data_IF_555744851588
#
_entry.id   IF_555744851588
#
_cell.length_a   1.000
_cell.length_b   1.000
_cell.length_c   1.000
_cell.angle_alpha   90.00
_cell.angle_beta   90.00
_cell.angle_gamma   90.00
#
_symmetry.space_group_name_H-M   'P 1'
#
loop_
_entity.id
_entity.type
_entity.pdbx_description
1 polymer ?
#
# COMPACT_ATOMS: atom_id res chain seq x y z
N UNK A 1 -4.67 3.11 16.15
CA UNK A 1 -4.13 2.19 15.61
C UNK A 1 -2.93 1.83 16.29
N UNK A 2 -2.58 0.69 16.31
CA UNK A 2 -1.48 0.12 17.70
C UNK A 2 -0.56 0.37 16.62
N UNK A 3 0.91 0.06 17.42
CA UNK A 3 2.15 0.90 16.81
C UNK A 3 2.57 -0.35 16.29
N UNK A 4 2.28 -1.55 16.48
CA UNK A 4 2.79 -2.59 15.55
C UNK A 4 1.80 -2.87 14.05
N UNK A 5 0.69 -2.15 14.14
CA UNK A 5 -0.06 -2.16 12.96
C UNK A 5 0.81 -1.17 12.23
N UNK A 6 1.21 -0.30 12.78
CA UNK A 6 1.59 0.73 11.74
C UNK A 6 3.48 0.66 11.28
N UNK A 7 3.49 0.11 12.25
CA UNK A 7 4.98 -0.83 11.78
C UNK A 7 5.13 -1.46 10.26
N UNK A 8 3.64 -2.41 10.36
CA UNK A 8 4.06 -2.86 9.35
C UNK A 8 3.63 -2.67 7.99
N UNK A 9 2.84 -1.27 8.05
CA UNK A 9 2.24 -0.45 7.38
C UNK A 9 3.33 0.30 6.62
N UNK A 10 4.43 0.82 7.57
CA UNK A 10 5.74 1.65 7.10
C UNK A 10 6.31 0.15 6.31
N UNK A 11 6.52 -0.66 6.51
CA UNK A 11 7.20 -1.43 5.80
C UNK A 11 6.80 -2.38 4.47
N UNK A 12 5.92 -2.29 4.55
CA UNK A 12 4.62 -2.30 3.42
C UNK A 12 4.88 -1.23 2.21
N UNK A 13 5.02 0.10 2.79
CA UNK A 13 5.23 1.32 2.03
C UNK A 13 6.50 1.17 1.39
N UNK A 14 7.42 1.15 1.99
CA UNK A 14 8.99 0.70 1.89
C UNK A 14 9.20 -0.29 0.83
N UNK A 15 8.58 -1.56 0.64
CA UNK A 15 8.43 -2.41 -0.29
C UNK A 15 8.29 -1.93 -1.57
N UNK A 16 6.76 -1.40 -1.49
CA UNK A 16 6.19 -0.63 -2.80
C UNK A 16 6.80 0.79 -3.44
N UNK A 17 8.02 0.98 -2.44
CA UNK A 17 9.08 2.11 -3.16
C UNK A 17 9.99 1.28 -4.09
N UNK A 18 9.88 0.05 -3.91
CA UNK A 18 10.60 -1.13 -5.06
C UNK A 18 9.94 -1.08 -6.24
N UNK A 19 10.16 -0.73 -7.52
CA UNK A 19 10.06 -1.20 -8.78
C UNK A 19 9.74 -2.53 -9.17
N UNK A 20 10.47 -3.46 -8.96
CA UNK A 20 9.96 -4.87 -8.94
C UNK A 20 9.27 -5.32 -8.13
N UNK A 21 8.56 -4.85 -7.26
CA UNK A 21 7.36 -5.05 -6.53
C UNK A 21 5.97 -4.43 -6.41
N UNK A 22 5.89 -3.18 -7.42
CA UNK A 22 4.56 -2.64 -7.38
C UNK A 22 3.35 -3.43 -8.66
N UNK A 23 2.55 -3.50 -8.44
CA UNK A 23 1.58 -3.43 -9.39
C UNK A 23 1.79 -3.02 -10.88
N UNK A 24 1.85 -3.40 -12.44
CA UNK A 24 1.62 -2.34 -13.75
C UNK A 24 0.80 -1.16 -13.50
N UNK A 25 -0.64 -1.84 -12.37
CA UNK A 25 -1.67 -0.25 -12.18
C UNK A 25 -0.99 0.58 -11.74
N UNK A 26 0.09 0.58 -10.77
CA UNK A 26 0.21 1.50 -10.04
C UNK A 26 0.47 3.01 -10.94
N UNK A 27 1.55 2.45 -12.11
CA UNK A 27 1.79 2.82 -12.56
C UNK A 27 0.90 3.77 -13.62
N UNK A 28 0.71 5.45 -13.39
CA UNK A 28 -0.17 5.92 -13.74
C UNK A 28 -1.79 6.10 -13.08
N UNK A 29 -2.12 5.22 -12.25
CA UNK A 29 -3.36 4.60 -11.62
C UNK A 29 -3.13 4.71 -10.41
N UNK A 30 -4.37 4.23 -9.74
CA UNK A 30 -4.49 3.69 -8.18
C UNK A 30 -4.25 2.35 -7.97
N UNK A 31 -3.88 2.15 -7.10
CA UNK A 31 -3.31 0.16 -6.90
C UNK A 31 -3.84 0.05 -5.49
N UNK A 32 -3.90 -0.81 -5.37
CA UNK A 32 -4.02 -1.26 -3.79
C UNK A 32 -3.49 -2.62 -3.55
N UNK A 33 -2.67 -2.81 -2.39
CA UNK A 33 -2.20 -3.51 -1.53
C UNK A 33 -3.08 -3.76 0.01
N UNK A 34 -3.08 -5.58 -0.40
CA UNK A 34 -3.71 -6.00 1.17
C UNK A 34 -2.73 -6.22 2.14
N UNK A 35 -2.45 -5.95 3.53
CA UNK A 35 -2.54 -5.92 4.45
C UNK A 35 -3.03 -6.88 5.19
N UNK A 36 -3.13 -8.13 5.07
CA UNK A 36 -4.15 -9.64 5.40
C UNK A 36 -4.02 -9.39 7.48
N UNK A 37 -2.74 -9.74 8.03
CA UNK A 37 -2.47 -9.56 8.84
C UNK A 37 -3.19 -8.51 10.03
N UNK A 38 -3.20 -7.56 9.34
CA UNK A 38 -4.04 -6.38 10.01
C UNK A 38 -5.27 -5.54 9.66
N UNK A 39 -6.01 -6.61 8.63
CA UNK A 39 -7.36 -6.42 8.07
C UNK A 39 -7.60 -5.35 7.51
N UNK A 40 -6.31 -4.46 6.71
CA UNK A 40 -6.62 -3.29 6.18
C UNK A 40 -5.91 -3.56 4.34
N UNK A 41 -6.16 -2.32 3.75
CA UNK A 41 -5.97 -2.29 2.20
C UNK A 41 -5.05 -0.93 1.96
N UNK A 42 -4.49 -1.08 1.65
CA UNK A 42 -3.85 0.57 1.05
C UNK A 42 -4.28 0.79 -0.42
N UNK A 43 -4.37 1.66 -0.86
CA UNK A 43 -4.72 2.34 -1.74
C UNK A 43 -3.42 3.35 -2.13
N UNK A 44 -3.21 3.25 -3.32
CA UNK A 44 -1.80 4.15 -3.55
C UNK A 44 -1.79 4.24 -5.21
N UNK A 45 -0.78 4.95 -5.23
CA UNK A 45 -0.28 5.54 -6.94
C UNK A 45 1.19 5.30 -6.76
N UNK A 46 1.70 5.68 -7.80
CA UNK A 46 2.64 5.62 -8.12
C UNK A 46 3.26 6.39 -9.24
N UNK A 47 4.25 7.51 -9.30
CA UNK A 47 4.43 8.60 -10.40
C UNK A 47 5.87 7.90 -10.73
N UNK A 48 6.25 7.64 -11.90
CA UNK A 48 7.46 7.42 -12.12
C UNK A 48 8.47 8.24 -12.97
N UNK A 49 7.86 9.61 -13.08
CA UNK A 49 8.51 11.05 -13.48
C UNK A 49 8.83 11.07 -12.01
N UNK A 50 8.76 11.68 -11.43
CA UNK A 50 9.17 11.88 -9.86
C UNK A 50 9.41 10.62 -9.04
N UNK A 51 9.34 9.46 -9.61
CA UNK A 51 10.13 8.38 -8.37
C UNK A 51 9.60 8.62 -7.25
N UNK A 52 7.65 9.16 -7.07
CA UNK A 52 7.23 8.83 -6.31
C UNK A 52 6.05 8.00 -5.80
N UNK A 53 6.33 7.11 -4.36
CA UNK A 53 4.70 7.14 -3.91
C UNK A 53 4.11 7.69 -3.38
N UNK A 54 2.44 7.90 -3.62
CA UNK A 54 1.81 8.33 -3.16
C UNK A 54 0.57 7.45 -2.03
N UNK A 55 0.92 7.45 -0.90
CA UNK A 55 -0.48 7.10 -0.49
C UNK A 55 -1.58 7.58 0.08
N UNK A 56 -2.68 6.89 -0.89
CA UNK A 56 -4.31 7.53 -1.43
C UNK A 56 -4.80 7.40 -0.18
N UNK A 57 -5.09 6.06 0.57
CA UNK A 57 -5.95 5.88 1.42
C UNK A 57 -5.41 4.64 2.24
N UNK A 58 -6.03 4.20 3.69
CA UNK A 58 -6.23 3.47 4.23
C UNK A 58 -7.25 2.63 4.42
N UNK A 59 -7.88 1.29 4.39
CA UNK A 59 -9.51 1.21 4.22
C UNK A 59 -9.17 -0.06 5.05
N UNK A 60 -9.81 -0.02 6.07
CA UNK A 60 -10.22 -1.38 6.53
C UNK A 60 -10.74 -2.49 5.81
N UNK A 61 -10.66 -3.82 5.81
CA UNK A 61 -11.19 -5.00 4.82
C UNK A 61 -11.93 -5.51 6.30
N UNK A 62 -12.83 -5.48 6.13
CA UNK A 62 -13.92 -6.96 6.93
C UNK A 62 -13.16 -8.36 6.33
N UNK A 63 -12.77 -8.97 7.63
CA UNK A 63 -12.51 -10.03 6.63
C UNK A 63 -13.46 -10.82 7.14
N UNK A 64 -14.00 -11.19 5.98
CA UNK A 64 -15.13 -11.91 6.01
C UNK A 64 -14.61 -13.57 6.44
N UNK A 65 -15.34 -13.86 7.45
CA UNK A 65 -15.11 -15.31 7.60
C UNK A 65 -15.45 -16.47 6.57
#
# INVERSE_FOLDING_TARGET
MPAETFAALQGVLERLGDAHLRAPEATGGRARHPVPQHGFELEYSWDERSRTLTLLGLVRVSHAP
#
